data_IF_132973280538
#
_entry.id   IF_132973280538
#
_cell.length_a   1.000
_cell.length_b   1.000
_cell.length_c   1.000
_cell.angle_alpha   90.00
_cell.angle_beta   90.00
_cell.angle_gamma   90.00
#
_symmetry.space_group_name_H-M   'P 1'
#
loop_
_entity.id
_entity.type
_entity.pdbx_description
1 polymer ?
#
# COMPACT_ATOMS: atom_id res chain seq x y z
N UNK A 1 -20.21 -67.11 -13.99
CA UNK A 1 -19.52 -68.17 -15.56
C UNK A 1 -18.22 -67.96 -14.72
N UNK A 2 -17.58 -69.18 -15.43
CA UNK A 2 -16.44 -69.30 -15.58
C UNK A 2 -15.82 -69.25 -16.96
N UNK A 3 -14.64 -69.06 -17.35
CA UNK A 3 -13.65 -68.44 -18.39
C UNK A 3 -13.75 -69.45 -18.98
N UNK A 4 -13.79 -70.90 -18.98
CA UNK A 4 -14.54 -72.11 -19.98
C UNK A 4 -15.81 -72.03 -20.24
N UNK A 5 -16.74 -71.83 -19.37
CA UNK A 5 -18.14 -72.15 -19.40
C UNK A 5 -18.45 -70.50 -20.77
N UNK A 6 -17.96 -69.61 -20.63
CA UNK A 6 -17.75 -68.64 -21.74
C UNK A 6 -17.24 -69.08 -22.93
N UNK A 7 -16.22 -69.50 -22.92
CA UNK A 7 -15.99 -69.97 -24.32
C UNK A 7 -16.74 -70.92 -24.90
N UNK A 8 -17.10 -71.58 -23.98
CA UNK A 8 -18.21 -72.86 -24.26
C UNK A 8 -19.27 -71.97 -25.42
N UNK A 9 -19.90 -71.15 -25.00
CA UNK A 9 -21.07 -70.15 -25.15
C UNK A 9 -20.44 -69.58 -26.41
N UNK A 10 -19.17 -68.71 -26.56
CA UNK A 10 -18.88 -68.48 -27.81
C UNK A 10 -18.62 -69.56 -28.68
N UNK A 11 -18.41 -70.31 -28.51
CA UNK A 11 -18.29 -71.66 -29.46
C UNK A 11 -19.41 -72.17 -30.11
N UNK A 12 -20.55 -72.47 -29.10
CA UNK A 12 -21.71 -72.77 -29.27
C UNK A 12 -22.46 -71.44 -30.40
N UNK A 13 -22.02 -70.03 -30.33
CA UNK A 13 -23.04 -69.56 -31.48
C UNK A 13 -22.16 -69.42 -32.44
N UNK A 14 -20.69 -70.01 -32.28
CA UNK A 14 -20.20 -70.09 -33.82
C UNK A 14 -20.53 -71.20 -34.34
N UNK A 15 -20.82 -72.37 -34.03
CA UNK A 15 -21.65 -73.16 -34.74
C UNK A 15 -22.90 -73.54 -35.23
N UNK A 16 -24.23 -72.22 -34.56
CA UNK A 16 -25.22 -71.72 -35.11
C UNK A 16 -24.45 -71.08 -36.78
N UNK A 17 -23.81 -70.17 -36.65
CA UNK A 17 -23.79 -69.28 -37.46
C UNK A 17 -22.62 -69.85 -38.49
N UNK A 18 -21.72 -71.10 -38.27
CA UNK A 18 -20.77 -72.49 -38.97
C UNK A 18 -22.07 -72.92 -39.69
N UNK A 19 -23.32 -73.58 -38.86
CA UNK A 19 -24.34 -74.31 -39.87
C UNK A 19 -25.48 -73.71 -40.36
N UNK A 20 -25.68 -72.46 -40.67
CA UNK A 20 -26.36 -71.53 -41.08
C UNK A 20 -25.08 -71.15 -42.58
N UNK A 21 -24.46 -70.98 -42.46
CA UNK A 21 -23.43 -70.90 -43.58
C UNK A 21 -23.17 -71.90 -44.78
N UNK A 22 -23.27 -73.16 -43.93
CA UNK A 22 -22.94 -74.31 -44.20
C UNK A 22 -23.97 -74.66 -45.40
N UNK A 23 -25.25 -74.14 -44.51
CA UNK A 23 -26.60 -74.41 -45.46
C UNK A 23 -27.40 -72.58 -46.25
N UNK A 24 -25.97 -71.79 -46.47
CA UNK A 24 -26.12 -71.08 -47.49
C UNK A 24 -27.64 -70.37 -47.15
N UNK A 25 -28.38 -70.50 -46.12
CA UNK A 25 -29.19 -70.35 -45.52
C UNK A 25 -28.39 -68.70 -44.34
N UNK A 26 -30.04 -68.02 -44.11
CA UNK A 26 -30.07 -67.13 -42.69
C UNK A 26 -30.45 -67.60 -41.74
N UNK A 27 -30.28 -67.43 -40.78
CA UNK A 27 -30.59 -68.10 -39.48
C UNK A 27 -32.51 -68.27 -39.52
N UNK A 28 -32.78 -69.31 -38.98
CA UNK A 28 -34.16 -69.63 -38.92
C UNK A 28 -34.40 -68.62 -37.48
N UNK A 29 -36.06 -68.62 -37.56
CA UNK A 29 -36.69 -67.58 -36.39
C UNK A 29 -36.25 -68.25 -35.32
N UNK A 30 -36.00 -69.56 -34.63
CA UNK A 30 -35.44 -70.35 -33.65
C UNK A 30 -33.63 -70.21 -33.23
N UNK A 31 -33.11 -70.45 -34.31
CA UNK A 31 -31.79 -69.87 -34.61
C UNK A 31 -31.12 -68.22 -33.77
N UNK A 32 -32.05 -67.85 -34.76
CA UNK A 32 -31.48 -66.11 -34.32
C UNK A 32 -32.41 -66.59 -32.59
N UNK A 33 -32.92 -66.18 -32.26
CA UNK A 33 -33.47 -66.37 -30.96
C UNK A 33 -32.34 -67.06 -29.82
N UNK A 34 -31.76 -68.55 -30.23
CA UNK A 34 -30.97 -68.69 -29.48
C UNK A 34 -29.41 -67.66 -29.19
N UNK A 35 -29.06 -67.77 -30.51
CA UNK A 35 -27.89 -66.66 -30.68
C UNK A 35 -28.30 -65.25 -30.42
N UNK A 36 -29.01 -64.57 -30.09
CA UNK A 36 -29.57 -63.68 -29.63
C UNK A 36 -29.48 -63.38 -27.91
N UNK A 37 -30.14 -64.67 -27.68
CA UNK A 37 -29.98 -65.69 -26.06
C UNK A 37 -28.27 -65.57 -25.50
N UNK A 38 -27.73 -66.63 -26.28
CA UNK A 38 -26.33 -66.19 -26.09
C UNK A 38 -25.17 -65.25 -26.65
N UNK A 39 -25.87 -64.51 -27.26
CA UNK A 39 -25.10 -62.84 -27.20
C UNK A 39 -25.11 -62.26 -25.98
N UNK A 40 -26.54 -62.27 -25.49
CA UNK A 40 -26.58 -61.90 -24.46
C UNK A 40 -26.18 -62.17 -23.05
N UNK A 41 -26.09 -63.45 -22.95
CA UNK A 41 -25.11 -63.96 -21.75
C UNK A 41 -23.65 -63.90 -21.49
N UNK A 42 -23.21 -63.81 -23.67
CA UNK A 42 -21.70 -63.20 -23.37
C UNK A 42 -21.31 -61.91 -23.14
N UNK A 43 -22.82 -60.84 -23.59
CA UNK A 43 -22.06 -59.45 -23.08
C UNK A 43 -22.36 -58.81 -21.77
N UNK A 44 -23.52 -59.79 -21.12
CA UNK A 44 -23.51 -59.45 -19.44
C UNK A 44 -22.42 -59.95 -19.07
N UNK A 45 -21.39 -61.59 -19.16
CA UNK A 45 -20.18 -62.03 -18.66
C UNK A 45 -19.25 -60.94 -18.99
N UNK A 46 -18.97 -60.28 -20.17
CA UNK A 46 -18.00 -59.35 -20.39
C UNK A 46 -17.95 -57.83 -19.74
N UNK A 47 -19.30 -57.17 -19.22
CA UNK A 47 -19.57 -56.54 -18.48
C UNK A 47 -19.77 -56.33 -16.95
N UNK A 48 -19.82 -58.09 -16.59
CA UNK A 48 -19.31 -58.37 -15.37
C UNK A 48 -17.73 -58.82 -15.19
N UNK A 49 -17.17 -59.00 -15.96
CA UNK A 49 -15.79 -59.03 -16.13
C UNK A 49 -14.67 -57.82 -15.92
N UNK A 50 -15.52 -56.54 -16.35
CA UNK A 50 -15.00 -55.62 -16.89
C UNK A 50 -14.96 -54.92 -15.46
N UNK A 51 -15.95 -54.58 -14.93
CA UNK A 51 -16.26 -54.37 -13.84
C UNK A 51 -15.27 -54.72 -12.78
N UNK A 52 -15.46 -56.30 -12.38
CA UNK A 52 -14.51 -56.91 -11.80
C UNK A 52 -12.48 -56.28 -12.06
N UNK A 53 -12.44 -56.02 -13.40
CA UNK A 53 -11.27 -55.65 -13.25
C UNK A 53 -11.16 -53.92 -13.10
N UNK A 54 -12.28 -53.26 -13.25
CA UNK A 54 -12.02 -51.84 -12.57
C UNK A 54 -11.88 -51.70 -11.06
N UNK A 55 -12.99 -52.32 -10.55
CA UNK A 55 -12.45 -52.45 -8.94
C UNK A 55 -11.39 -53.17 -8.60
N UNK A 56 -10.59 -53.84 -8.89
CA UNK A 56 -9.41 -54.83 -8.60
C UNK A 56 -8.33 -53.38 -8.85
N UNK A 57 -8.40 -53.06 -9.84
CA UNK A 57 -7.54 -52.35 -10.66
C UNK A 57 -7.52 -50.60 -9.61
N UNK A 58 -8.58 -50.53 -9.31
CA UNK A 58 -8.71 -49.41 -8.33
C UNK A 58 -8.50 -49.52 -6.97
N UNK A 59 -9.06 -50.39 -6.63
CA UNK A 59 -8.10 -51.09 -5.26
C UNK A 59 -6.75 -51.34 -5.39
N UNK A 60 -6.31 -51.85 -6.47
CA UNK A 60 -4.63 -51.67 -6.04
C UNK A 60 -4.09 -50.36 -6.47
N UNK A 61 -4.78 -49.47 -6.87
CA UNK A 61 -4.11 -47.90 -7.40
C UNK A 61 -4.15 -47.50 -5.63
N UNK A 62 -5.11 -47.62 -5.40
CA UNK A 62 -5.69 -46.74 -4.33
C UNK A 62 -5.34 -46.85 -3.00
N UNK A 63 -4.90 -48.66 -3.19
CA UNK A 63 -3.67 -49.13 -1.73
C UNK A 63 -2.44 -48.55 -1.86
N UNK A 64 -1.53 -48.69 -3.17
CA UNK A 64 -0.62 -47.68 -3.16
C UNK A 64 -0.14 -46.94 -2.87
N UNK A 65 -1.30 -46.06 -2.72
CA UNK A 65 -1.43 -44.77 -2.71
C UNK A 65 -1.79 -44.51 -0.87
N UNK A 66 -2.61 -45.36 -0.23
CA UNK A 66 -3.17 -45.24 0.77
C UNK A 66 -4.50 -44.54 1.17
N UNK A 67 -5.03 -44.86 -0.69
CA UNK A 67 -6.00 -43.86 -0.20
C UNK A 67 -7.70 -45.20 -0.25
N UNK A 68 -8.72 -44.63 0.50
CA UNK A 68 -10.29 -45.34 0.53
C UNK A 68 -10.76 -45.57 -1.01
N UNK A 69 -10.46 -46.95 -1.13
CA UNK A 69 -11.10 -47.33 -2.61
C UNK A 69 -12.97 -47.23 -3.10
N UNK A 70 -13.36 -47.42 -1.22
CA UNK A 70 -14.90 -47.51 -1.41
C UNK A 70 -15.78 -46.29 -2.25
N UNK A 71 -14.91 -45.06 -1.79
CA UNK A 71 -15.98 -43.73 -2.55
C UNK A 71 -15.69 -43.79 -4.12
N UNK A 72 -14.92 -44.13 -4.80
CA UNK A 72 -14.18 -44.42 -6.32
C UNK A 72 -15.26 -45.23 -6.62
N UNK A 73 -15.22 -46.20 -5.86
CA UNK A 73 -16.02 -47.93 -6.70
C UNK A 73 -17.69 -47.24 -6.68
N UNK A 74 -17.89 -46.81 -5.31
CA UNK A 74 -19.23 -46.79 -5.34
C UNK A 74 -19.96 -45.16 -6.43
N UNK A 75 -19.20 -44.67 -6.86
CA UNK A 75 -19.01 -43.52 -7.74
C UNK A 75 -19.49 -43.94 -8.92
N UNK A 76 -18.88 -45.01 -9.42
CA UNK A 76 -18.58 -45.45 -10.90
C UNK A 76 -17.54 -44.45 -11.75
N UNK A 77 -16.47 -44.36 -11.04
CA UNK A 77 -15.42 -43.66 -11.43
C UNK A 77 -14.15 -44.40 -12.11
N UNK A 78 -13.93 -43.81 -13.44
CA UNK A 78 -13.10 -44.56 -14.40
C UNK A 78 -12.01 -44.62 -13.51
N UNK A 79 -10.88 -45.62 -14.09
CA UNK A 79 -9.85 -45.65 -13.57
C UNK A 79 -8.82 -44.54 -14.25
N UNK A 80 -8.84 -43.85 -14.97
CA UNK A 80 -8.34 -42.67 -14.87
C UNK A 80 -8.55 -41.63 -14.80
N UNK A 81 -10.14 -41.06 -13.99
CA UNK A 81 -10.22 -40.49 -13.08
C UNK A 81 -9.75 -40.13 -11.97
N UNK A 82 -9.30 -41.50 -11.38
CA UNK A 82 -8.97 -42.07 -9.91
C UNK A 82 -7.33 -42.23 -10.17
N UNK A 83 -6.51 -42.04 -10.85
CA UNK A 83 -5.03 -41.82 -11.61
C UNK A 83 -4.97 -40.12 -11.74
N UNK A 84 -6.09 -39.50 -11.84
CA UNK A 84 -5.99 -38.08 -12.01
C UNK A 84 -5.71 -37.22 -10.81
N UNK A 85 -7.11 -38.07 -10.18
CA UNK A 85 -7.32 -37.28 -8.63
C UNK A 85 -5.75 -37.31 -8.13
N UNK A 86 -5.21 -38.34 -7.70
CA UNK A 86 -4.28 -39.44 -7.34
C UNK A 86 -2.89 -38.39 -7.72
N UNK A 87 -2.80 -38.07 -8.66
CA UNK A 87 -1.96 -37.02 -9.67
C UNK A 87 -2.19 -35.83 -8.72
N UNK A 88 -3.39 -35.52 -8.63
CA UNK A 88 -3.44 -33.68 -8.45
C UNK A 88 -3.23 -33.95 -6.48
N UNK A 89 -3.52 -35.10 -6.19
CA UNK A 89 -2.97 -34.70 -4.80
C UNK A 89 -1.79 -34.77 -4.17
N UNK A 90 -0.66 -35.69 -5.19
CA UNK A 90 0.60 -35.48 -5.21
C UNK A 90 1.21 -34.44 -5.59
N UNK A 91 0.75 -33.67 -6.51
CA UNK A 91 0.95 -32.34 -7.06
C UNK A 91 0.75 -31.74 -5.35
N UNK A 92 -0.37 -31.55 -4.99
CA UNK A 92 -0.44 -30.73 -3.49
C UNK A 92 0.35 -30.82 -2.39
N UNK A 93 1.23 -32.49 -2.25
CA UNK A 93 1.89 -32.39 -1.19
C UNK A 93 3.24 -32.71 -1.58
N UNK A 94 3.84 -32.65 -3.10
CA UNK A 94 5.36 -33.12 -3.29
C UNK A 94 5.33 -31.55 -3.80
N UNK A 95 4.16 -30.08 -3.48
CA UNK A 95 4.74 -28.88 -3.48
C UNK A 95 6.02 -28.54 -2.29
N UNK A 96 7.18 -29.37 -2.96
CA UNK A 96 8.55 -29.11 -1.91
C UNK A 96 8.58 -26.96 -1.42
N UNK A 97 8.82 -26.75 0.09
CA UNK A 97 9.30 -25.66 0.16
C UNK A 97 10.17 -25.31 -0.87
N UNK A 98 9.98 -24.10 -1.52
CA UNK A 98 10.57 -23.00 -2.41
C UNK A 98 11.40 -22.61 -1.66
N UNK A 99 12.83 -23.47 -0.82
CA UNK A 99 13.32 -22.71 -0.25
C UNK A 99 14.26 -21.92 -1.05
N UNK A 100 13.65 -20.87 -1.49
CA UNK A 100 14.33 -19.37 -1.91
C UNK A 100 15.03 -19.21 -0.82
N UNK A 101 16.55 -19.21 -1.46
CA UNK A 101 17.55 -18.88 -0.49
C UNK A 101 17.49 -17.20 -0.70
N UNK A 102 16.53 -16.50 0.29
CA UNK A 102 16.26 -14.86 -0.70
C UNK A 102 17.53 -13.94 0.28
N UNK A 103 18.13 -14.83 1.33
CA UNK A 103 18.87 -13.62 1.86
C UNK A 103 20.63 -14.65 2.50
N UNK A 104 21.25 -14.07 2.54
CA UNK A 104 22.53 -14.42 3.04
C UNK A 104 22.67 -14.22 4.53
N UNK A 105 23.24 -15.35 5.09
CA UNK A 105 23.37 -15.58 6.77
C UNK A 105 23.64 -13.67 7.40
N UNK A 106 24.67 -13.09 6.87
CA UNK A 106 25.08 -11.81 7.07
C UNK A 106 23.77 -10.95 6.84
N UNK A 107 22.86 -10.97 6.14
CA UNK A 107 21.93 -9.94 6.37
C UNK A 107 20.46 -10.41 7.01
N UNK A 108 20.66 -11.77 7.50
CA UNK A 108 19.38 -12.16 8.70
C UNK A 108 20.00 -11.40 9.99
N UNK A 109 21.54 -12.16 10.27
CA UNK A 109 22.12 -11.05 11.79
C UNK A 109 21.80 -9.83 11.36
N UNK A 110 22.29 -9.43 10.13
CA UNK A 110 21.78 -7.53 10.40
C UNK A 110 20.28 -7.33 10.19
N UNK A 111 19.96 -8.02 9.81
CA UNK A 111 17.90 -7.92 10.12
C UNK A 111 17.55 -7.72 11.67
N UNK A 112 17.96 -9.31 12.16
CA UNK A 112 17.48 -9.82 13.39
C UNK A 112 18.50 -8.64 14.86
N UNK A 113 19.81 -8.02 14.54
CA UNK A 113 20.07 -7.17 15.21
C UNK A 113 19.44 -6.04 15.22
N UNK A 114 18.72 -5.18 13.82
CA UNK A 114 18.52 -3.94 14.00
C UNK A 114 17.11 -3.98 14.51
N UNK A 115 16.50 -5.50 14.38
CA UNK A 115 15.22 -5.72 15.11
C UNK A 115 15.41 -5.60 16.59
N UNK A 116 16.19 -5.96 17.07
CA UNK A 116 16.64 -6.48 18.53
C UNK A 116 17.14 -5.11 19.33
N UNK A 117 17.62 -4.05 18.53
CA UNK A 117 18.21 -2.69 18.75
C UNK A 117 16.58 -2.18 19.01
N UNK A 118 15.77 -2.32 18.17
CA UNK A 118 14.28 -1.44 18.42
C UNK A 118 13.66 -2.18 18.86
N UNK A 119 13.38 -3.43 19.76
CA UNK A 119 12.62 -3.87 20.13
C UNK A 119 13.16 -3.42 21.59
N UNK A 120 14.24 -3.12 22.05
CA UNK A 120 15.10 -2.79 23.57
C UNK A 120 15.13 -1.19 23.40
N UNK A 121 14.77 -0.26 22.29
CA UNK A 121 14.40 0.70 22.29
C UNK A 121 12.87 1.11 22.54
N UNK A 122 11.91 0.06 22.79
CA UNK A 122 10.44 0.52 22.88
C UNK A 122 9.92 0.67 21.62
N UNK A 123 10.20 0.48 20.57
CA UNK A 123 9.25 0.86 19.38
C UNK A 123 8.88 -0.71 19.46
N UNK A 124 7.54 -1.32 18.98
CA UNK A 124 7.05 -2.56 18.93
C UNK A 124 6.92 -2.60 17.60
N UNK A 125 7.78 -3.89 17.26
CA UNK A 125 7.79 -4.53 15.26
C UNK A 125 6.53 -5.53 15.85
N UNK A 126 5.86 -5.49 14.89
CA UNK A 126 4.53 -6.40 14.18
C UNK A 126 5.50 -7.91 13.78
N UNK A 127 6.25 -7.71 13.33
CA UNK A 127 6.75 -9.15 12.84
C UNK A 127 8.46 -9.02 12.62
N UNK A 128 8.92 -9.44 14.37
CA UNK A 128 10.86 -9.11 14.34
C UNK A 128 11.38 -10.34 13.40
N UNK A 129 12.11 -9.64 12.56
CA UNK A 129 13.05 -10.85 12.40
C UNK A 129 13.64 -11.95 13.25
N UNK A 130 13.74 -13.30 12.38
CA UNK A 130 13.98 -14.55 13.32
C UNK A 130 15.60 -14.26 14.23
N UNK A 131 15.68 -14.86 15.35
CA UNK A 131 16.43 -14.45 16.15
C UNK A 131 16.61 -13.04 17.00
N UNK A 132 16.07 -11.97 16.87
CA UNK A 132 15.65 -10.84 17.39
C UNK A 132 16.01 -10.68 18.56
N UNK A 133 14.35 -11.51 19.12
CA UNK A 133 14.47 -11.56 20.53
C UNK A 133 15.76 -12.22 21.54
N UNK A 134 16.61 -12.90 20.28
CA UNK A 134 17.71 -13.31 21.58
C UNK A 134 18.80 -12.43 21.56
N UNK A 135 18.74 -11.49 20.53
CA UNK A 135 20.29 -10.62 20.27
C UNK A 135 19.22 -8.89 21.35
N UNK A 136 17.83 -8.98 21.92
CA UNK A 136 17.23 -8.08 22.51
C UNK A 136 17.89 -7.44 23.59
N UNK A 137 18.82 -8.85 24.42
CA UNK A 137 19.21 -8.82 25.67
C UNK A 137 21.02 -8.72 25.72
N UNK A 138 21.50 -7.98 24.30
CA UNK A 138 23.14 -7.63 23.71
C UNK A 138 22.73 -6.05 24.18
N UNK A 139 23.91 -6.05 24.74
CA UNK A 139 24.54 -4.56 24.90
C UNK A 139 25.59 -4.38 23.45
N UNK A 140 25.41 -3.29 23.69
CA UNK A 140 25.71 -2.22 21.92
C UNK A 140 27.77 -3.25 21.71
N UNK A 141 28.54 -3.29 22.89
CA UNK A 141 29.91 -3.66 22.81
C UNK A 141 29.44 -4.89 22.79
N UNK A 142 28.66 -5.76 23.02
CA UNK A 142 28.12 -7.22 22.67
C UNK A 142 28.10 -7.23 21.50
N UNK A 143 27.35 -6.95 20.84
CA UNK A 143 26.89 -6.78 19.46
C UNK A 143 28.02 -6.13 18.73
N UNK A 144 28.90 -5.00 18.98
CA UNK A 144 30.02 -4.94 18.58
C UNK A 144 31.12 -6.29 18.54
N UNK A 145 31.00 -6.60 19.26
CA UNK A 145 31.98 -7.64 19.30
C UNK A 145 31.27 -9.08 18.60
N UNK A 146 30.45 -9.70 18.66
CA UNK A 146 29.77 -10.30 17.53
C UNK A 146 29.80 -10.38 16.31
N UNK A 147 29.89 -8.79 15.91
CA UNK A 147 30.13 -8.36 14.44
C UNK A 147 31.95 -8.61 14.08
N UNK A 148 33.03 -8.39 15.25
CA UNK A 148 33.99 -8.33 14.66
C UNK A 148 34.60 -9.82 14.59
N UNK A 149 33.84 -11.15 15.54
CA UNK A 149 33.68 -12.51 15.28
C UNK A 149 33.58 -12.87 13.78
N UNK A 150 32.46 -12.38 13.14
CA UNK A 150 31.64 -12.75 12.52
C UNK A 150 32.67 -11.92 10.93
N UNK A 151 33.53 -11.09 11.23
CA UNK A 151 34.39 -10.31 10.40
C UNK A 151 35.71 -11.27 10.26
N UNK A 152 35.48 -12.62 11.26
CA UNK A 152 37.31 -13.05 10.97
C UNK A 152 37.91 -12.75 12.76
N UNK A 153 38.01 -11.43 13.23
CA UNK A 153 39.03 -11.04 14.54
C UNK A 153 38.88 -12.53 15.70
N UNK A 154 39.61 -12.95 15.76
CA UNK A 154 39.85 -14.29 16.97
C UNK A 154 39.68 -13.47 18.27
N UNK A 155 38.80 -14.21 19.20
CA UNK A 155 39.00 -12.90 20.57
C UNK A 155 38.89 -11.42 20.91
N UNK A 156 37.90 -10.93 20.26
CA UNK A 156 37.39 -9.41 20.70
C UNK A 156 37.01 -9.34 22.20
N UNK A 157 36.78 -10.38 22.45
CA UNK A 157 36.26 -10.20 24.15
C UNK A 157 37.88 -10.04 24.39
N UNK A 158 39.09 -10.14 24.35
CA UNK A 158 40.12 -9.63 25.24
C UNK A 158 40.67 -8.80 24.58
N UNK A 159 40.06 -8.05 23.61
CA UNK A 159 40.25 -6.63 23.32
C UNK A 159 39.79 -5.41 24.25
N UNK A 160 40.75 -4.17 24.88
CA UNK A 160 40.14 -3.52 25.71
C UNK A 160 38.76 -2.48 24.93
N UNK A 161 37.63 -1.86 25.46
CA UNK A 161 36.28 -1.12 24.71
C UNK A 161 36.94 -0.15 23.84
N UNK A 162 37.81 0.38 24.09
CA UNK A 162 38.48 1.84 23.40
C UNK A 162 39.24 0.61 21.29
N UNK A 163 39.47 -0.24 21.86
CA UNK A 163 40.02 -0.80 20.76
C UNK A 163 39.06 -1.90 19.76
N UNK A 164 38.08 -2.59 20.82
CA UNK A 164 37.03 -2.96 19.90
C UNK A 164 36.09 -1.93 19.59
N UNK A 165 35.62 -0.49 19.50
CA UNK A 165 34.96 0.26 19.11
C UNK A 165 35.05 0.70 18.14
N UNK A 166 37.08 1.27 18.26
CA UNK A 166 37.62 1.62 17.19
C UNK A 166 37.50 0.55 15.74
N UNK A 167 37.99 -0.70 16.03
CA UNK A 167 37.85 -1.45 14.69
C UNK A 167 36.28 -1.72 14.93
N UNK A 168 35.32 -2.01 15.45
CA UNK A 168 33.77 -2.06 15.24
C UNK A 168 33.37 -0.64 14.50
N UNK A 169 33.84 0.19 14.35
CA UNK A 169 33.48 1.81 13.96
C UNK A 169 33.90 1.93 12.76
N UNK A 170 34.98 0.98 12.32
CA UNK A 170 35.68 1.19 10.47
C UNK A 170 34.26 1.61 9.64
N UNK A 171 35.29 2.09 8.36
CA UNK A 171 33.45 2.60 7.18
C UNK A 171 32.60 1.31 6.51
N UNK A 172 33.49 0.04 6.84
CA UNK A 172 32.93 -1.14 6.06
C UNK A 172 32.26 -2.02 7.28
N UNK A 173 32.15 -1.38 8.40
CA UNK A 173 31.68 -1.86 9.68
C UNK A 173 30.56 -2.58 9.66
N UNK A 174 30.26 -4.21 9.96
CA UNK A 174 28.54 -4.42 9.97
C UNK A 174 27.96 -3.60 11.20
N UNK A 175 28.73 -3.53 12.22
CA UNK A 175 28.09 -2.48 12.96
C UNK A 175 28.02 -1.40 12.86
N UNK A 176 28.46 -0.76 12.19
CA UNK A 176 27.87 0.80 12.12
C UNK A 176 26.38 0.67 11.04
N UNK A 177 26.90 -0.37 9.67
CA UNK A 177 25.46 -0.77 9.19
C UNK A 177 24.04 -0.93 9.76
N UNK A 178 24.32 -1.64 11.05
CA UNK A 178 22.77 -2.09 11.46
C UNK A 178 23.02 -0.86 12.38
N UNK A 179 23.68 0.14 13.09
CA UNK A 179 23.34 0.93 14.19
C UNK A 179 23.04 2.14 13.27
N UNK A 180 23.07 2.49 11.70
CA UNK A 180 22.30 3.21 11.04
C UNK A 180 20.91 2.34 10.57
N UNK A 181 20.59 1.47 9.91
CA UNK A 181 19.65 0.43 9.50
C UNK A 181 18.36 0.67 11.04
N UNK A 182 18.75 0.78 12.22
CA UNK A 182 17.86 0.63 13.44
C UNK A 182 17.72 2.15 13.28
N UNK A 183 18.60 2.90 13.24
CA UNK A 183 17.97 4.28 13.41
C UNK A 183 17.03 4.67 11.93
N UNK A 184 17.33 4.30 10.84
CA UNK A 184 16.55 4.76 9.95
C UNK A 184 14.74 4.06 10.36
N UNK A 185 15.12 2.62 10.84
CA UNK A 185 13.97 2.41 11.00
C UNK A 185 13.03 2.61 11.88
N UNK A 186 13.64 3.26 13.13
CA UNK A 186 13.14 4.12 14.42
C UNK A 186 12.52 5.22 13.90
N UNK A 187 13.31 5.68 12.71
CA UNK A 187 12.54 6.99 12.37
C UNK A 187 11.35 6.88 11.51
N UNK A 188 11.81 6.07 10.75
CA UNK A 188 10.80 5.61 9.48
C UNK A 188 8.82 5.07 10.11
N UNK A 189 9.23 4.41 11.16
CA UNK A 189 8.08 4.25 12.34
C UNK A 189 7.14 5.04 12.72
N UNK A 190 8.19 6.14 13.52
CA UNK A 190 7.72 7.26 13.96
C UNK A 190 7.02 8.62 13.14
N UNK A 191 7.66 9.08 11.77
CA UNK A 191 7.52 9.55 10.99
C UNK A 191 5.67 9.00 10.02
N UNK A 192 5.85 7.70 9.56
CA UNK A 192 4.78 7.56 9.30
C UNK A 192 3.47 7.32 10.45
N UNK A 193 3.85 7.11 11.84
CA UNK A 193 2.78 7.70 13.07
C UNK A 193 2.66 8.91 13.59
N UNK A 194 3.93 9.95 12.47
CA UNK A 194 3.03 11.39 12.66
C UNK A 194 2.02 11.42 12.01
N UNK A 195 0.56 11.84 13.12
CA UNK A 195 -0.71 12.17 13.21
C UNK A 195 -1.06 13.72 11.99
N UNK A 196 -0.02 14.26 11.13
CA UNK A 196 -0.33 14.93 10.11
C UNK A 196 -1.92 14.92 9.45
N UNK A 197 -2.05 15.91 8.88
CA UNK A 197 -3.19 16.49 8.12
C UNK A 197 -3.16 16.72 6.57
N UNK A 198 -2.05 17.47 6.53
CA UNK A 198 -2.41 18.55 5.68
C UNK A 198 -2.07 17.15 3.92
N UNK A 199 -1.64 15.99 4.28
CA UNK A 199 -2.08 15.27 3.29
C UNK A 199 -3.01 14.67 2.81
N UNK A 200 -4.31 14.85 3.36
CA UNK A 200 -5.40 14.48 3.01
C UNK A 200 -6.39 15.35 1.92
N UNK A 201 -5.73 16.78 1.85
CA UNK A 201 -6.46 17.97 0.62
C UNK A 201 -5.07 18.53 -0.18
N UNK A 202 -3.82 18.49 0.16
CA UNK A 202 -2.72 19.13 -0.83
C UNK A 202 -2.49 17.91 -1.99
N UNK A 203 -1.80 18.62 -2.78
CA UNK A 203 -1.36 17.86 -3.65
C UNK A 203 0.32 17.36 -3.39
N UNK A 204 0.53 16.00 -4.33
CA UNK A 204 1.84 15.54 -4.19
C UNK A 204 2.83 16.06 -5.34
N UNK A 205 3.57 16.60 -5.40
CA UNK A 205 4.94 17.07 -6.71
C UNK A 205 6.11 16.74 -5.89
N UNK A 206 6.60 16.60 -7.28
CA UNK A 206 8.15 16.26 -7.44
C UNK A 206 9.07 17.23 -8.62
N UNK A 207 10.03 17.43 -7.82
CA UNK A 207 11.36 18.05 -8.34
C UNK A 207 12.10 17.01 -8.28
N UNK A 208 13.34 17.04 -9.83
CA UNK A 208 14.69 16.34 -9.92
C UNK A 208 15.73 17.00 -9.29
N UNK A 209 15.27 18.91 -9.41
CA UNK A 209 16.43 19.64 -8.56
C UNK A 209 16.17 20.41 -8.24
N UNK A 210 16.85 21.41 -7.28
CA UNK A 210 16.47 21.92 -6.24
C UNK A 210 16.21 23.48 -6.98
N UNK A 211 16.25 23.66 -8.37
CA UNK A 211 15.69 25.07 -9.06
C UNK A 211 14.13 25.33 -9.23
N UNK A 212 14.36 26.23 -9.92
CA UNK A 212 12.79 26.74 -9.47
C UNK A 212 12.10 26.27 -10.75
N UNK A 213 11.56 25.16 -10.29
CA UNK A 213 10.40 24.69 -11.80
C UNK A 213 9.30 25.22 -12.07
N UNK A 214 8.82 25.74 -12.94
CA UNK A 214 7.56 26.58 -13.45
C UNK A 214 6.47 25.63 -13.96
N UNK A 215 5.85 25.38 -12.70
CA UNK A 215 4.28 24.46 -13.01
C UNK A 215 3.60 25.65 -13.28
N UNK A 216 3.32 25.34 -14.95
CA UNK A 216 1.90 25.63 -15.99
C UNK A 216 0.95 25.25 -16.20
N UNK A 217 0.13 26.72 -15.68
CA UNK A 217 -1.54 26.14 -15.54
C UNK A 217 -1.87 26.76 -16.98
N UNK A 218 -2.21 25.83 -18.27
CA UNK A 218 -2.54 25.71 -19.27
C UNK A 218 -3.98 26.66 -19.11
N UNK A 219 -4.45 27.24 -19.54
CA UNK A 219 -5.81 27.99 -19.95
C UNK A 219 -6.84 26.85 -20.39
N UNK A 220 -7.57 26.24 -20.01
CA UNK A 220 -8.86 25.21 -20.99
C UNK A 220 -8.92 26.08 -22.25
N UNK A 221 -9.51 24.47 -22.97
CA UNK A 221 -9.70 25.47 -24.77
C UNK A 221 -11.02 26.09 -24.14
N UNK A 222 -11.31 27.30 -25.38
CA UNK A 222 -12.34 27.63 -25.45
C UNK A 222 -13.69 27.05 -25.88
N UNK A 223 -15.07 27.51 -25.59
CA UNK A 223 -15.86 27.14 -26.15
C UNK A 223 -16.30 26.64 -27.77
N UNK A 224 -16.96 25.95 -28.12
CA UNK A 224 -16.57 25.09 -29.25
C UNK A 224 -17.50 26.06 -30.37
N UNK A 225 -17.06 26.76 -31.25
CA UNK A 225 -17.96 27.37 -31.83
C UNK A 225 -18.73 27.05 -32.78
N UNK A 226 -19.78 27.19 -33.45
CA UNK A 226 -20.66 26.48 -34.32
C UNK A 226 -20.41 27.09 -35.62
N UNK A 227 -19.34 26.07 -36.10
CA UNK A 227 -18.86 26.23 -37.64
C UNK A 227 -19.58 26.35 -38.75
N UNK A 228 -20.06 27.44 -39.74
CA UNK A 228 -21.30 27.20 -40.26
C UNK A 228 -20.13 25.86 -41.59
N UNK A 229 -21.38 25.17 -42.96
CA UNK A 229 -20.67 24.50 -44.02
C UNK A 229 -19.70 24.59 -44.43
N UNK A 230 -18.99 26.23 -44.58
CA UNK A 230 -18.45 26.40 -44.90
C UNK A 230 -16.95 27.56 -44.53
N UNK A 231 -17.22 27.95 -43.38
CA UNK A 231 -16.93 28.57 -42.18
C UNK A 231 -15.40 28.00 -41.85
N UNK A 232 -14.34 29.33 -41.45
CA UNK A 232 -13.11 28.49 -41.11
C UNK A 232 -13.07 28.41 -39.63
N UNK A 233 -12.35 27.53 -39.20
CA UNK A 233 -12.07 27.64 -37.50
C UNK A 233 -11.70 28.50 -36.90
N UNK A 234 -11.96 29.56 -35.56
CA UNK A 234 -11.67 30.18 -35.16
C UNK A 234 -10.20 29.66 -34.50
N UNK A 235 -9.05 30.33 -34.64
CA UNK A 235 -7.96 29.80 -33.75
C UNK A 235 -8.03 30.17 -32.10
N UNK A 236 -7.99 29.44 -30.98
CA UNK A 236 -7.96 29.68 -29.96
C UNK A 236 -6.98 29.97 -29.36
N UNK A 237 -7.15 31.44 -28.42
CA UNK A 237 -6.04 31.60 -27.90
C UNK A 237 -5.58 31.31 -26.57
N UNK A 238 -4.85 30.36 -26.22
CA UNK A 238 -4.31 29.52 -24.89
C UNK A 238 -3.41 30.57 -24.29
N UNK A 239 -4.36 30.84 -22.94
CA UNK A 239 -3.09 32.06 -22.09
C UNK A 239 -2.42 31.05 -21.07
N UNK A 240 -1.37 31.07 -20.46
CA UNK A 240 -0.47 30.19 -19.35
C UNK A 240 -0.04 30.76 -18.72
N UNK A 241 -0.32 30.35 -17.01
CA UNK A 241 0.08 30.91 -15.73
C UNK A 241 1.20 30.52 -15.45
N UNK A 242 2.11 30.74 -14.69
CA UNK A 242 3.34 30.12 -14.29
C UNK A 242 3.97 30.43 -13.01
N UNK A 243 3.65 28.96 -12.13
CA UNK A 243 3.75 29.09 -10.41
C UNK A 243 4.93 28.20 -10.14
N UNK A 244 6.31 29.35 -9.76
CA UNK A 244 7.29 28.85 -9.61
C UNK A 244 7.76 28.10 -8.30
N UNK A 245 7.90 27.08 -8.40
CA UNK A 245 7.61 25.50 -7.56
C UNK A 245 9.77 25.87 -6.89
N UNK A 246 9.93 25.35 -5.28
CA UNK A 246 11.33 25.42 -5.10
C UNK A 246 11.30 24.61 -3.74
N UNK A 247 11.99 23.59 -4.02
CA UNK A 247 12.83 22.75 -2.62
C UNK A 247 13.53 23.38 -1.88
N UNK A 248 13.46 23.32 -0.46
CA UNK A 248 14.67 23.76 0.28
C UNK A 248 15.40 22.18 1.47
N UNK A 249 16.59 22.37 1.58
CA UNK A 249 17.09 21.20 2.69
C UNK A 249 16.61 21.88 3.62
N UNK A 250 15.81 20.96 4.44
CA UNK A 250 16.00 20.89 6.13
C UNK A 250 16.60 19.66 6.89
N UNK A 251 17.66 19.71 8.09
CA UNK A 251 18.54 18.62 8.48
C UNK A 251 18.78 18.98 9.89
N UNK A 252 19.51 18.04 10.34
CA UNK A 252 20.13 18.35 11.63
C UNK A 252 21.56 17.16 11.94
N UNK A 253 21.92 17.43 12.61
CA UNK A 253 23.01 16.38 12.71
C UNK A 253 23.28 16.22 14.78
N UNK A 254 23.31 14.49 14.91
CA UNK A 254 23.73 14.59 16.13
C UNK A 254 24.88 13.43 16.19
N UNK A 255 25.14 13.30 17.76
CA UNK A 255 25.99 12.30 17.95
C UNK A 255 26.10 11.35 18.82
N UNK A 256 26.90 10.06 19.02
CA UNK A 256 26.69 9.14 20.28
C UNK A 256 28.43 9.51 20.31
N UNK A 257 28.62 9.80 21.38
CA UNK A 257 29.85 9.39 22.23
C UNK A 257 30.49 7.71 22.38
N UNK A 258 31.48 7.70 21.93
CA UNK A 258 32.38 6.15 22.68
C UNK A 258 31.91 6.00 24.46
N UNK A 259 31.46 7.01 25.18
CA UNK A 259 31.27 6.78 26.62
C UNK A 259 29.52 6.46 26.38
N UNK A 260 28.65 6.95 25.63
CA UNK A 260 27.41 6.31 25.71
C UNK A 260 27.42 5.09 25.05
N UNK A 261 28.29 4.93 23.78
CA UNK A 261 28.16 3.41 23.56
C UNK A 261 28.54 2.35 24.56
N UNK A 262 30.01 2.68 25.14
CA UNK A 262 30.39 1.43 26.44
C UNK A 262 29.54 1.79 27.38
N UNK A 263 28.60 3.05 27.58
CA UNK A 263 27.86 2.80 28.62
C UNK A 263 26.15 2.44 28.30
N UNK A 264 25.88 1.98 26.84
CA UNK A 264 25.14 1.04 26.24
C UNK A 264 23.44 1.88 26.25
N UNK A 265 23.59 3.48 26.04
CA UNK A 265 22.98 4.55 26.14
C UNK A 265 21.93 4.54 24.41
N UNK A 266 21.22 3.35 24.29
CA UNK A 266 20.05 3.20 22.96
C UNK A 266 19.41 4.25 22.86
N UNK A 267 18.96 4.93 23.74
CA UNK A 267 17.83 6.38 23.96
C UNK A 267 18.40 7.47 22.64
N UNK A 268 19.72 7.52 22.58
CA UNK A 268 20.41 8.56 21.39
C UNK A 268 20.68 7.28 20.29
N UNK A 269 20.07 6.62 19.57
CA UNK A 269 20.10 5.84 18.74
C UNK A 269 18.99 5.62 18.60
N UNK A 270 17.86 5.39 19.35
CA UNK A 270 16.13 4.66 18.93
C UNK A 270 15.17 6.68 19.08
N UNK A 271 15.79 6.96 20.02
CA UNK A 271 14.71 8.15 20.65
C UNK A 271 14.89 9.58 19.95
N UNK A 272 16.22 9.89 19.82
CA UNK A 272 16.14 10.97 19.09
C UNK A 272 16.20 10.94 17.44
N UNK A 273 16.10 10.14 16.58
CA UNK A 273 15.95 9.86 15.10
C UNK A 273 14.36 10.11 14.91
N UNK A 274 13.64 9.33 16.33
CA UNK A 274 12.44 9.28 16.06
C UNK A 274 11.88 10.52 16.37
N UNK A 275 12.33 11.62 17.48
CA UNK A 275 11.98 12.69 17.81
C UNK A 275 12.11 13.43 16.35
N UNK A 276 13.42 13.51 16.00
CA UNK A 276 13.18 14.58 14.39
C UNK A 276 12.24 14.04 13.80
N UNK A 277 12.62 12.61 13.50
CA UNK A 277 11.05 11.97 12.63
C UNK A 277 10.10 13.06 12.91
N UNK A 278 9.23 13.02 13.53
CA UNK A 278 8.44 13.80 13.91
C UNK A 278 8.19 15.28 13.92
N UNK A 279 9.28 15.86 14.22
CA UNK A 279 9.89 17.26 14.43
C UNK A 279 9.38 16.95 12.62
N UNK A 280 10.38 16.45 11.76
CA UNK A 280 10.08 16.75 10.42
C UNK A 280 8.92 16.75 9.62
N UNK A 281 7.68 15.66 10.34
CA UNK A 281 6.64 15.64 9.36
C UNK A 281 5.64 16.11 10.20
N UNK A 282 5.90 17.11 10.90
CA UNK A 282 5.09 18.36 11.91
C UNK A 282 5.72 20.12 11.18
N UNK A 283 7.22 19.81 10.97
CA UNK A 283 7.41 21.13 10.14
C UNK A 283 6.82 21.29 8.81
N UNK A 284 6.75 20.16 7.86
CA UNK A 284 5.40 19.78 6.82
C UNK A 284 4.24 20.70 7.25
N UNK A 285 3.51 20.03 8.17
CA UNK A 285 2.03 20.51 8.58
C UNK A 285 2.26 21.99 8.85
N UNK A 286 3.42 22.52 9.90
CA UNK A 286 3.27 24.07 10.02
C UNK A 286 3.61 24.99 8.40
N UNK A 287 3.94 24.32 7.34
CA UNK A 287 4.37 25.33 6.84
C UNK A 287 3.00 25.16 5.64
N UNK A 288 2.79 24.30 5.59
CA UNK A 288 1.24 24.19 4.86
C UNK A 288 -0.05 25.02 5.35
N UNK A 289 0.36 25.11 6.93
CA UNK A 289 -0.93 25.43 7.61
C UNK A 289 -0.60 27.07 7.96
N UNK A 290 1.04 27.48 7.64
CA UNK A 290 1.36 29.02 7.57
C UNK A 290 1.40 30.00 6.27
N UNK A 291 0.71 28.22 4.99
CA UNK A 291 -0.08 29.28 4.08
C UNK A 291 -0.93 29.59 3.70
N UNK A 292 -1.99 29.18 4.54
CA UNK A 292 -3.86 29.16 4.65
C UNK A 292 -3.54 30.46 5.72
N UNK A 293 -3.09 30.23 6.92
CA UNK A 293 -3.45 31.27 8.26
C UNK A 293 -2.30 32.92 7.70
N UNK A 294 -1.40 32.88 6.99
CA UNK A 294 -0.82 33.94 7.12
C UNK A 294 -1.20 34.81 5.88
N UNK A 295 -2.07 34.32 4.81
CA UNK A 295 -2.50 35.08 3.77
C UNK A 295 -1.75 35.70 2.71
N UNK A 296 -0.69 34.47 1.90
CA UNK A 296 0.66 35.13 1.91
C UNK A 296 0.30 35.60 0.18
N UNK A 297 1.01 36.79 0.03
CA UNK A 297 1.02 37.27 -1.89
C UNK A 297 1.37 35.56 -2.67
N UNK A 298 0.52 35.45 -3.74
CA UNK A 298 0.66 34.10 -4.21
C UNK A 298 1.09 34.95 -5.69
N UNK A 299 1.32 34.31 -6.81
CA UNK A 299 1.98 34.34 -8.23
C UNK A 299 1.69 35.30 -9.19
N UNK A 300 0.32 36.08 -8.70
CA UNK A 300 -0.71 36.33 -9.59
C UNK A 300 -0.28 38.01 -8.65
N UNK A 301 0.19 38.45 -7.44
CA UNK A 301 1.20 39.66 -6.78
C UNK A 301 -0.09 39.69 -6.00
N UNK A 302 -1.46 39.00 -6.12
CA UNK A 302 -2.45 39.12 -4.72
C UNK A 302 -2.95 38.09 -3.95
N UNK A 303 -2.99 38.73 -2.31
CA UNK A 303 -3.09 37.54 -1.33
C UNK A 303 -4.28 36.66 -1.74
N UNK A 304 -3.43 35.52 -1.22
CA UNK A 304 -4.04 33.98 -1.57
C UNK A 304 -6.00 34.27 -1.41
N UNK A 305 -6.18 34.44 -0.26
CA UNK A 305 -7.68 35.32 0.00
C UNK A 305 -7.77 36.61 -0.14
N UNK A 306 -8.57 36.70 -1.12
CA UNK A 306 -9.15 38.44 -1.55
C UNK A 306 -10.59 38.69 -1.98
N UNK A 307 -11.14 39.88 -1.81
CA UNK A 307 -12.43 39.88 -3.09
C UNK A 307 -12.16 39.58 -4.37
N UNK A 308 -10.93 40.00 -4.52
CA UNK A 308 -10.43 39.68 -6.25
C UNK A 308 -10.42 38.62 -6.86
N UNK A 309 -10.29 37.47 -6.04
CA UNK A 309 -10.33 35.96 -6.22
C UNK A 309 -11.52 35.12 -6.01
N UNK A 310 -12.60 36.28 -5.55
CA UNK A 310 -14.32 35.48 -5.10
C UNK A 310 -13.94 34.31 -4.15
N UNK A 311 -12.83 34.42 -3.43
CA UNK A 311 -12.60 33.15 -3.03
C UNK A 311 -12.50 33.67 -0.89
N UNK A 312 -13.13 34.88 -0.70
CA UNK A 312 -12.99 35.00 0.50
C UNK A 312 -14.45 35.90 1.12
N UNK A 313 -15.40 35.35 2.03
CA UNK A 313 -16.74 35.66 2.40
C UNK A 313 -16.54 37.39 2.74
N UNK A 314 -17.18 38.22 2.49
CA UNK A 314 -17.20 39.31 2.38
C UNK A 314 -17.80 39.99 4.08
N UNK A 315 -18.20 39.24 5.06
CA UNK A 315 -18.44 39.23 6.14
C UNK A 315 -17.97 38.16 7.15
N UNK A 316 -17.11 37.61 8.51
CA UNK A 316 -17.30 36.63 9.30
C UNK A 316 -18.79 35.94 9.35
N UNK A 317 -18.54 34.87 9.99
CA UNK A 317 -19.87 33.86 9.96
C UNK A 317 -19.39 32.55 10.08
N UNK A 318 -20.26 32.26 11.71
CA UNK A 318 -20.12 30.98 12.21
C UNK A 318 -20.63 29.71 11.28
N UNK A 319 -20.25 29.01 11.43
CA UNK A 319 -20.46 27.33 10.49
C UNK A 319 -21.94 27.15 10.73
N UNK A 320 -22.23 27.58 10.23
CA UNK A 320 -24.06 27.09 9.59
C UNK A 320 -24.20 27.05 8.07
N UNK A 321 -25.38 25.94 7.68
CA UNK A 321 -25.79 25.69 6.15
C UNK A 321 -25.35 26.73 5.32
N UNK A 322 -26.04 28.00 5.82
CA UNK A 322 -26.21 29.41 5.11
C UNK A 322 -24.75 29.88 4.43
N UNK A 323 -24.13 29.85 5.72
CA UNK A 323 -22.55 30.20 5.35
C UNK A 323 -21.42 29.37 4.68
N UNK A 324 -21.73 28.12 4.65
CA UNK A 324 -21.09 27.01 3.93
C UNK A 324 -21.86 27.24 2.86
N UNK A 325 -23.58 26.81 2.62
CA UNK A 325 -23.87 27.16 1.39
C UNK A 325 -23.25 28.21 0.39
N UNK A 326 -22.84 29.10 1.05
CA UNK A 326 -22.60 30.26 0.26
C UNK A 326 -20.98 30.33 -0.43
N UNK A 327 -20.02 29.51 0.48
CA UNK A 327 -19.00 28.89 0.33
C UNK A 327 -18.96 28.17 -1.18
N UNK A 328 -19.52 27.21 -0.94
CA UNK A 328 -20.02 25.73 -1.96
C UNK A 328 -20.45 26.81 -3.25
N UNK A 329 -21.11 28.08 -3.31
CA UNK A 329 -21.60 28.55 -4.34
C UNK A 329 -20.54 29.56 -4.79
N UNK A 330 -19.87 30.19 -3.91
CA UNK A 330 -18.90 30.81 -4.21
C UNK A 330 -17.40 29.77 -5.19
N UNK A 331 -17.09 28.49 -4.40
CA UNK A 331 -16.81 28.07 -5.37
C UNK A 331 -16.70 27.11 -6.72
N UNK A 332 -18.10 26.76 -6.42
CA UNK A 332 -18.78 26.91 -7.80
C UNK A 332 -18.95 27.43 -9.13
N UNK A 333 -18.95 28.84 -8.61
CA UNK A 333 -18.96 30.11 -9.38
C UNK A 333 -17.36 30.36 -9.99
N UNK A 334 -16.34 29.45 -9.47
CA UNK A 334 -14.81 30.33 -9.99
C UNK A 334 -14.77 30.03 -11.35
N UNK A 335 -14.17 31.05 -12.21
CA UNK A 335 -14.49 31.07 -14.06
C UNK A 335 -12.82 30.64 -14.13
N UNK A 336 -12.34 29.96 -14.98
CA UNK A 336 -11.28 29.87 -16.01
C UNK A 336 -10.49 31.21 -16.06
N UNK A 337 -8.92 30.84 -16.45
CA UNK A 337 -8.30 31.67 -16.25
C UNK A 337 -8.68 33.02 -17.49
N UNK A 338 -10.06 32.66 -18.68
CA UNK A 338 -10.27 33.49 -19.24
C UNK A 338 -11.37 34.48 -18.59
N UNK A 339 -11.93 33.97 -17.84
CA UNK A 339 -13.33 34.61 -17.27
C UNK A 339 -14.82 33.67 -17.63
N UNK A 340 -14.32 33.33 -18.84
CA UNK A 340 -15.35 32.44 -19.76
C UNK A 340 -16.23 31.61 -19.32
N UNK A 341 -15.69 30.30 -18.98
CA UNK A 341 -16.18 29.46 -18.03
C UNK A 341 -16.88 29.19 -16.84
N UNK A 342 -17.25 28.52 -16.32
CA UNK A 342 -17.86 28.31 -14.74
C UNK A 342 -17.22 27.26 -14.45
N UNK A 343 -16.05 26.51 -13.51
CA UNK A 343 -15.30 25.67 -13.51
C UNK A 343 -16.01 24.80 -12.25
N UNK A 344 -17.76 24.92 -11.57
CA UNK A 344 -18.27 24.25 -11.21
C UNK A 344 -17.58 23.58 -9.96
N UNK A 345 -16.60 24.21 -9.59
CA UNK A 345 -15.29 23.24 -8.34
C UNK A 345 -16.47 23.08 -7.17
N UNK A 346 -16.32 22.06 -6.60
CA UNK A 346 -17.09 21.38 -5.46
C UNK A 346 -15.66 21.13 -4.20
N UNK A 347 -16.21 22.02 -3.23
CA UNK A 347 -15.43 21.65 -1.69
C UNK A 347 -15.59 20.36 -1.36
N UNK A 348 -14.53 19.58 -0.92
CA UNK A 348 -14.88 18.38 -0.46
C UNK A 348 -14.01 18.33 1.60
N UNK A 349 -13.16 19.01 1.76
CA UNK A 349 -12.61 19.45 2.60
C UNK A 349 -13.16 20.62 3.39
N UNK A 350 -13.56 20.54 4.75
CA UNK A 350 -13.51 22.11 5.59
C UNK A 350 -12.74 21.77 6.76
N UNK A 351 -11.73 22.60 6.59
CA UNK A 351 -10.30 22.91 7.34
C UNK A 351 -11.26 23.69 8.34
N UNK A 352 -10.47 23.23 9.63
CA UNK A 352 -10.72 24.16 11.07
C UNK A 352 -9.48 24.54 12.04
N UNK A 353 -9.50 25.84 12.74
CA UNK A 353 -9.02 25.55 13.83
C UNK A 353 -9.68 24.58 15.00
N UNK A 354 -8.31 24.31 16.03
CA UNK A 354 -9.03 23.16 16.93
C UNK A 354 -10.00 23.67 17.68
N UNK A 355 -9.97 24.94 17.97
CA UNK A 355 -11.03 26.04 18.93
C UNK A 355 -12.57 25.53 18.25
N UNK A 356 -12.22 25.24 16.33
CA UNK A 356 -14.14 25.48 16.01
C UNK A 356 -14.24 23.91 15.96
N UNK A 357 -13.39 23.01 16.59
CA UNK A 357 -13.95 21.23 16.03
C UNK A 357 -14.93 20.68 16.69
N UNK A 358 -15.53 21.48 17.84
CA UNK A 358 -17.20 20.56 18.51
C UNK A 358 -17.66 21.53 17.50
N UNK A 359 -17.49 22.54 17.03
CA UNK A 359 -19.50 23.06 16.08
C UNK A 359 -18.96 22.53 14.42
N UNK A 360 -18.13 22.42 14.40
CA UNK A 360 -17.56 21.58 13.19
C UNK A 360 -17.96 19.89 12.96
N UNK A 361 -17.51 19.49 14.28
CA UNK A 361 -18.24 18.26 14.50
C UNK A 361 -20.12 17.80 14.76
N UNK A 362 -20.67 18.94 15.37
CA UNK A 362 -22.23 19.32 15.21
C UNK A 362 -22.66 19.51 13.95
N UNK A 363 -21.78 19.93 13.16
CA UNK A 363 -22.52 20.32 11.86
C UNK A 363 -22.60 19.06 10.63
N UNK A 364 -21.11 18.28 10.89
CA UNK A 364 -21.45 17.52 10.07
C UNK A 364 -22.28 15.91 10.69
N UNK A 365 -22.72 15.80 12.05
CA UNK A 365 -23.45 14.88 12.48
C UNK A 365 -24.96 15.22 11.86
N UNK A 366 -25.13 13.85 11.37
CA UNK A 366 -26.53 14.22 10.72
C UNK A 366 -27.50 14.25 11.36
N UNK A 367 -27.41 13.74 12.68
CA UNK A 367 -28.87 13.86 13.64
C UNK A 367 -28.37 14.49 15.07
N UNK A 368 -28.83 15.80 14.99
CA UNK A 368 -28.91 16.57 16.50
C UNK A 368 -30.29 16.97 16.57
N UNK A 369 -31.07 16.10 17.27
CA UNK A 369 -32.35 16.44 17.20
C UNK A 369 -33.38 16.60 16.54
N UNK A 370 -34.22 15.69 16.16
CA UNK A 370 -35.06 16.22 14.98
C UNK A 370 -36.23 16.07 16.26
N UNK A 371 -36.72 17.07 16.40
CA UNK A 371 -37.70 17.72 16.70
C UNK A 371 -39.29 18.84 15.99
N UNK A 372 -38.39 18.74 14.39
CA UNK A 372 -38.87 19.69 13.31
C UNK A 372 -38.30 19.02 12.10
N UNK A 373 -39.39 18.70 11.52
CA UNK A 373 -39.18 17.43 10.13
C UNK A 373 -38.53 18.30 9.04
N UNK A 374 -37.51 19.31 9.28
CA UNK A 374 -37.13 19.82 8.22
C UNK A 374 -35.40 20.26 8.36
N UNK A 375 -34.89 19.78 9.19
CA UNK A 375 -33.43 20.53 10.31
C UNK A 375 -32.69 18.84 9.71
N UNK A 376 -33.12 18.60 8.35
CA UNK A 376 -31.54 17.56 7.76
C UNK A 376 -30.83 18.20 7.49
N UNK A 377 -29.61 18.14 7.76
CA UNK A 377 -28.20 18.92 6.67
C UNK A 377 -27.93 18.15 5.72
N UNK A 378 -28.51 18.62 4.79
CA UNK A 378 -28.23 18.11 3.34
C UNK A 378 -26.54 17.90 3.11
N UNK A 379 -25.75 18.82 3.48
CA UNK A 379 -24.41 19.46 3.63
C UNK A 379 -23.43 17.69 4.71
N UNK A 380 -24.36 17.71 5.63
CA UNK A 380 -23.50 16.41 6.46
C UNK A 380 -22.62 15.37 6.10
N UNK A 381 -22.64 15.07 4.45
CA UNK A 381 -21.81 13.79 3.82
C UNK A 381 -21.19 14.36 2.78
N UNK A 382 -21.11 15.80 2.51
CA UNK A 382 -20.24 16.07 1.51
C UNK A 382 -19.34 16.70 1.93
N UNK A 383 -18.99 16.83 2.71
CA UNK A 383 -17.95 17.73 3.49
C UNK A 383 -16.87 16.84 4.53
N UNK A 384 -15.80 16.68 4.21
CA UNK A 384 -15.16 15.63 5.51
C UNK A 384 -14.41 16.99 5.92
N UNK A 385 -14.25 16.82 7.86
CA UNK A 385 -13.45 17.74 8.68
C UNK A 385 -12.18 17.23 8.65
N UNK A 386 -11.83 18.27 8.62
CA UNK A 386 -9.66 18.62 8.81
C UNK A 386 -9.54 19.62 10.16
N UNK A 387 -9.41 19.02 11.51
CA UNK A 387 -9.15 19.50 12.09
C UNK A 387 -7.57 19.77 12.35
N UNK A 388 -6.37 21.26 12.64
CA UNK A 388 -5.68 20.92 13.23
C UNK A 388 -5.11 22.53 13.94
N UNK A 389 -4.49 22.12 14.82
CA UNK A 389 -4.02 22.97 15.94
C UNK A 389 -3.07 23.76 15.11
N UNK A 390 -2.34 23.82 14.21
CA UNK A 390 -1.35 24.73 14.00
C UNK A 390 -2.25 26.45 13.20
N UNK A 391 -2.93 25.91 13.15
CA UNK A 391 -3.98 27.19 12.52
C UNK A 391 -4.69 28.03 13.74
N UNK A 392 -4.61 27.92 15.31
CA UNK A 392 -5.18 28.50 16.48
C UNK A 392 -4.04 29.74 16.50
N UNK A 393 -2.72 29.50 15.94
CA UNK A 393 -1.85 30.89 16.22
C UNK A 393 -2.56 32.09 15.20
N UNK A 394 -3.13 31.78 14.43
CA UNK A 394 -3.20 32.75 13.27
C UNK A 394 -4.92 33.14 13.57
N UNK A 395 -5.81 32.15 13.30
CA UNK A 395 -7.12 32.44 13.95
C UNK A 395 -7.98 31.45 14.68
N UNK A 396 -8.69 31.73 15.85
CA UNK A 396 -9.73 30.77 16.38
C UNK A 396 -10.87 30.87 15.87
N UNK A 397 -11.13 31.72 14.73
CA UNK A 397 -12.76 32.05 14.40
C UNK A 397 -12.66 31.57 13.03
N UNK A 398 -11.65 31.54 11.83
CA UNK A 398 -11.42 31.33 10.90
C UNK A 398 -11.56 29.94 10.25
N UNK A 399 -12.33 29.53 9.61
CA UNK A 399 -12.78 28.34 8.85
C UNK A 399 -12.55 28.66 7.02
N UNK A 400 -12.11 27.27 6.39
CA UNK A 400 -11.76 27.25 5.18
C UNK A 400 -12.20 25.78 4.52
N UNK A 401 -13.04 26.14 3.44
CA UNK A 401 -13.08 25.14 2.67
C UNK A 401 -11.90 24.39 1.29
N UNK A 402 -11.74 23.50 0.75
CA UNK A 402 -10.76 23.05 0.47
C UNK A 402 -11.45 21.82 -1.16
N UNK A 403 -10.84 22.54 -1.95
CA UNK A 403 -11.59 20.86 -2.94
C UNK A 403 -10.82 19.48 -3.02
N UNK A 404 -11.13 18.97 -3.59
CA UNK A 404 -10.43 17.58 -3.95
C UNK A 404 -8.89 17.71 -4.64
N UNK A 405 -7.60 17.74 -4.12
CA UNK A 405 -6.59 18.07 -5.21
C UNK A 405 -6.83 17.13 -6.22
N UNK A 406 -7.61 16.30 -6.33
CA UNK A 406 -7.78 15.39 -8.03
C UNK A 406 -8.96 16.21 -8.70
N UNK A 407 -9.41 17.31 -8.85
CA UNK A 407 -10.09 18.01 -9.17
C UNK A 407 -9.32 19.28 -9.51
N UNK A 408 -9.38 19.99 -8.50
CA UNK A 408 -8.08 21.30 -8.82
C UNK A 408 -7.13 21.40 -7.92
N UNK A 409 -5.87 21.29 -8.14
CA UNK A 409 -4.95 21.36 -6.90
C UNK A 409 -4.36 22.79 -6.58
N UNK A 410 -4.86 22.71 -5.27
CA UNK A 410 -4.53 24.25 -4.91
C UNK A 410 -2.99 24.40 -4.04
N UNK A 411 -2.95 23.18 -2.76
CA UNK A 411 -1.78 23.53 -2.50
C UNK A 411 -0.91 22.60 -2.65
N UNK A 412 0.33 22.29 -3.12
CA UNK A 412 1.07 20.91 -3.46
C UNK A 412 2.48 21.25 -2.44
N UNK A 413 2.62 20.19 -1.93
CA UNK A 413 4.13 19.17 -1.28
C UNK A 413 4.94 18.92 -2.04
N UNK A 414 5.81 19.78 -2.74
CA UNK A 414 6.74 19.42 -3.16
C UNK A 414 8.10 18.65 -2.79
N UNK A 415 8.16 17.22 -3.05
CA UNK A 415 9.81 16.28 -2.49
C UNK A 415 10.43 16.37 -3.80
N UNK A 416 11.66 16.35 -3.03
CA UNK A 416 13.16 15.90 -4.17
C UNK A 416 13.17 14.67 -4.75
N UNK A 417 12.71 14.19 -5.77
CA UNK A 417 13.02 13.19 -6.45
C UNK A 417 11.73 12.03 -5.59
N UNK A 418 10.55 12.39 -5.66
CA UNK A 418 9.81 11.79 -4.68
C UNK A 418 9.90 11.22 -3.42
N UNK A 419 11.49 11.60 -2.90
CA UNK A 419 11.64 11.28 -1.32
C UNK A 419 11.11 12.01 -0.41
N UNK A 420 9.62 11.55 0.13
CA UNK A 420 8.64 11.92 1.10
C UNK A 420 9.08 11.78 2.66
N UNK A 421 10.11 10.76 2.91
CA UNK A 421 10.84 10.28 4.08
C UNK A 421 12.21 10.49 4.49
N UNK A 422 12.33 11.51 5.11
CA UNK A 422 13.75 12.19 5.86
C UNK A 422 14.49 10.80 5.42
N UNK A 423 15.95 11.55 5.50
CA UNK A 423 17.58 10.58 5.48
C UNK A 423 17.86 10.44 6.51
N UNK A 424 18.71 9.74 7.02
CA UNK A 424 19.98 9.40 8.04
C UNK A 424 21.38 8.80 6.90
N UNK A 425 21.83 9.48 7.27
CA UNK A 425 23.59 9.34 7.27
C UNK A 425 24.40 9.50 8.46
N UNK A 426 25.43 8.65 8.16
CA UNK A 426 26.50 8.68 9.13
C UNK A 426 27.71 8.65 8.46
N UNK A 427 28.77 9.00 9.94
CA UNK A 427 30.13 8.88 9.47
C UNK A 427 30.73 9.03 10.76
N UNK A 428 31.67 8.18 10.90
CA UNK A 428 33.01 7.95 11.73
C UNK A 428 33.50 9.61 12.00
N UNK A 429 32.94 10.42 13.34
CA UNK A 429 33.69 11.35 13.39
C UNK A 429 35.21 11.49 13.78
N UNK A 430 35.65 12.76 13.21
CA UNK A 430 36.85 13.40 13.73
C UNK A 430 36.92 13.84 14.84
N UNK A 431 35.92 15.04 14.81
CA UNK A 431 35.73 15.93 16.02
C UNK A 431 35.81 15.34 17.44
N UNK A 432 35.09 14.09 17.64
CA UNK A 432 35.00 13.29 18.65
C UNK A 432 35.28 11.62 18.80
N UNK A 433 35.74 11.20 19.67
CA UNK A 433 35.42 9.70 19.57
C UNK A 433 33.92 9.27 19.68
N UNK A 434 33.88 8.82 18.45
CA UNK A 434 31.70 8.18 18.32
C UNK A 434 31.41 8.30 16.89
N UNK A 435 30.37 8.41 16.70
CA UNK A 435 29.62 8.32 15.47
C UNK A 435 29.02 9.28 15.40
N UNK A 436 29.11 10.04 14.38
CA UNK A 436 28.19 11.39 13.63
C UNK A 436 26.85 10.76 12.78
N UNK A 437 25.67 11.36 13.24
CA UNK A 437 24.49 11.26 12.19
C UNK A 437 23.91 12.50 11.80
N UNK A 438 23.44 12.64 10.71
CA UNK A 438 23.01 13.80 10.44
C UNK A 438 21.81 13.20 9.66
N UNK A 439 20.08 13.78 9.73
CA UNK A 439 19.15 13.65 9.48
C UNK A 439 18.68 14.69 8.15
N UNK A 440 17.98 14.70 7.30
CA UNK A 440 17.73 15.73 6.38
C UNK A 440 16.62 15.57 5.28
N UNK A 441 15.34 16.20 5.03
CA UNK A 441 14.40 16.23 4.08
C UNK A 441 14.48 17.13 3.49
N UNK A 442 14.73 16.78 2.16
CA UNK A 442 13.93 18.31 1.14
C UNK A 442 12.79 18.24 0.64
N UNK A 443 11.93 19.41 0.95
CA UNK A 443 10.45 19.50 0.73
C UNK A 443 10.28 20.92 0.02
N UNK A 444 9.28 21.26 0.24
CA UNK A 444 8.77 22.60 -0.69
C UNK A 444 7.11 22.59 -0.61
N UNK A 445 6.91 24.04 -0.04
CA UNK A 445 5.09 23.87 0.24
C UNK A 445 5.04 25.43 -1.20
N UNK A 446 3.81 25.17 -2.26
CA UNK A 446 3.74 25.82 -3.01
C UNK A 446 2.15 25.87 -3.48
N UNK A 447 1.44 27.11 -3.43
CA UNK A 447 0.33 27.37 -3.39
C UNK A 447 -0.01 27.41 -5.58
N UNK A 448 -0.67 26.62 -6.30
CA UNK A 448 -0.76 26.75 -7.77
C UNK A 448 -2.14 27.05 -7.57
N UNK A 449 -3.26 27.12 -7.18
CA UNK A 449 -4.41 27.84 -7.35
C UNK A 449 -5.49 28.38 -6.39
N UNK A 450 -6.06 29.33 -6.28
CA UNK A 450 -6.72 29.52 -5.07
C UNK A 450 -8.08 29.14 -5.61
N UNK A 451 -8.06 29.12 -6.87
CA UNK A 451 -9.52 29.21 -7.29
C UNK A 451 -10.56 27.70 -5.99
N UNK A 452 -9.71 26.82 -5.94
CA UNK A 452 -9.70 25.40 -5.24
C UNK A 452 -10.18 25.72 -3.79
N UNK A 453 -9.42 27.34 -3.16
CA UNK A 453 -9.59 27.92 -2.04
C UNK A 453 -10.81 28.23 -1.49
N UNK A 454 -11.08 28.57 -0.49
CA UNK A 454 -12.72 29.64 0.23
C UNK A 454 -12.50 29.68 1.62
N UNK A 455 -11.83 31.14 2.67
CA UNK A 455 -11.85 31.59 3.53
C UNK A 455 -12.57 32.17 3.95
N UNK A 456 -13.56 31.88 5.16
CA UNK A 456 -14.26 33.00 5.91
C UNK A 456 -13.98 33.31 7.61
N UNK A 457 -13.87 34.23 7.67
CA UNK A 457 -13.24 34.84 8.27
C UNK A 457 -13.40 34.23 10.34
N UNK A 458 -14.79 34.24 10.03
CA UNK A 458 -15.46 33.62 11.71
C UNK A 458 -15.92 34.85 12.31
N UNK A 459 -16.64 34.59 13.39
CA UNK A 459 -16.85 35.49 14.19
C UNK A 459 -17.02 34.37 15.85
#
# INVERSE_FOLDING_TARGET
MTKEEARALVNRQQEILDGAKAMNRDLTPSEQVEFDALQREIDTFIAETEEEYRVDTITSICRDFNLDPAGYISSGASTDEVRASILDKLKIERKSPKVTITNYETDKFRDAAVDALLLRGGIDIQEPAPGAKELQGMRLTGLATECLIRRGIYSPQRLDDDVLLREALSPDSQFASIMSSAANKAMAVTYRAARTTYQRWTGRGSNSDFKGATHYQISEAGDLVRVSQGGEFEFDEIRDQGVRKSVATFGRSWGLTRQAIINDDLGALTKLPAAYAGAAARGINRLVYMQLGSNPVIYDGVQLFNAAHANIAPAGGIINIANVGAGRAAMKRQTNLRGLETLNIKPKYLIVPASLETDTQRFILKAYYPTTQGAINPLASALEPVVDAELDPYSLTAWYLAADPQEVDTIEVTYLNEKDVPTIENEPSFDYLGVKWRIYIDYGVTVLDYRGLYMNAGI
#
